data_IF_228155983530
#
_entry.id   IF_228155983530
#
_cell.length_a   1.000
_cell.length_b   1.000
_cell.length_c   1.000
_cell.angle_alpha   90.00
_cell.angle_beta   90.00
_cell.angle_gamma   90.00
#
_symmetry.space_group_name_H-M   'P 1'
#
loop_
_entity.id
_entity.type
_entity.pdbx_description
1 polymer ?
#
# COMPACT_ATOMS: atom_id res chain seq x y z
N UNK A 1 -9.06 17.91 -5.24
CA UNK A 1 -8.55 17.61 -3.59
C UNK A 1 -7.90 16.21 -4.72
N UNK A 2 -6.29 16.22 -4.02
CA UNK A 2 -5.13 15.47 -4.91
C UNK A 2 -5.25 14.19 -3.81
N UNK A 3 -5.87 12.96 -4.36
CA UNK A 3 -5.76 11.88 -3.90
C UNK A 3 -4.73 11.21 -4.88
N UNK A 4 -3.79 10.11 -4.13
CA UNK A 4 -2.68 9.80 -5.55
C UNK A 4 -3.40 8.55 -5.42
N UNK A 5 -4.40 8.05 -5.34
CA UNK A 5 -5.18 6.41 -5.80
C UNK A 5 -6.49 6.50 -4.67
N UNK A 6 -7.37 6.44 -5.35
CA UNK A 6 -8.87 5.63 -4.52
C UNK A 6 -9.02 4.41 -5.23
N UNK A 7 -9.97 3.27 -4.25
CA UNK A 7 -10.28 2.42 -4.65
C UNK A 7 -11.99 1.94 -3.37
N UNK A 8 -12.10 1.28 -3.97
CA UNK A 8 -13.13 0.28 -3.10
C UNK A 8 -12.88 -0.55 -2.10
N UNK A 9 -13.26 -1.00 -1.01
CA UNK A 9 -12.60 -1.69 -0.27
C UNK A 9 -13.28 -2.12 1.01
N UNK A 10 -13.47 -3.40 2.01
CA UNK A 10 -14.00 -3.31 2.86
C UNK A 10 -12.23 -3.28 3.62
N UNK A 11 -12.46 -2.41 4.66
CA UNK A 11 -11.76 -2.28 5.63
C UNK A 11 -11.87 -3.10 6.49
N UNK A 12 -10.44 -4.10 6.84
CA UNK A 12 -10.49 -4.89 7.96
C UNK A 12 -9.19 -4.71 9.19
N UNK A 13 -9.68 -4.79 10.52
CA UNK A 13 -8.33 -4.68 11.85
C UNK A 13 -8.11 -6.12 11.88
N UNK A 14 -7.20 -6.30 12.52
CA UNK A 14 -7.07 -7.53 13.33
C UNK A 14 -7.49 -7.36 14.93
N UNK A 15 -8.48 -8.62 15.24
CA UNK A 15 -8.77 -8.63 16.65
C UNK A 15 -7.68 -9.80 17.41
N UNK A 16 -7.02 -8.90 18.66
CA UNK A 16 -6.38 -9.54 19.57
C UNK A 16 -7.18 -10.91 20.38
N UNK A 17 -7.97 -11.21 20.59
CA UNK A 17 -8.35 -11.89 21.00
C UNK A 17 -8.47 -12.98 20.16
N UNK A 18 -8.94 -13.08 19.06
CA UNK A 18 -8.94 -14.41 17.50
C UNK A 18 -7.80 -14.57 17.16
N UNK A 19 -6.75 -13.34 17.30
CA UNK A 19 -5.89 -13.38 16.47
C UNK A 19 -6.07 -13.63 15.13
N UNK A 20 -7.12 -12.94 13.98
CA UNK A 20 -8.32 -12.97 13.18
C UNK A 20 -8.41 -11.79 12.53
N UNK A 21 -8.41 -11.71 11.34
CA UNK A 21 -9.07 -10.88 10.71
C UNK A 21 -10.71 -10.67 10.69
N UNK A 22 -11.44 -9.20 11.18
CA UNK A 22 -12.36 -8.89 11.47
C UNK A 22 -12.67 -7.30 10.66
N UNK A 23 -14.21 -7.50 9.72
CA UNK A 23 -14.14 -5.74 9.22
C UNK A 23 -14.41 -4.61 10.47
N UNK A 24 -13.56 -3.74 10.07
CA UNK A 24 -13.43 -2.50 10.86
C UNK A 24 -14.89 -1.69 10.67
N UNK A 25 -15.47 -0.94 12.17
CA UNK A 25 -16.88 -0.27 12.31
C UNK A 25 -17.85 -1.39 12.22
N UNK A 26 -18.18 -2.57 11.68
CA UNK A 26 -18.99 -3.06 11.04
C UNK A 26 -19.49 -3.35 9.62
N UNK A 27 -17.53 -3.62 9.09
CA UNK A 27 -17.55 -3.81 8.09
C UNK A 27 -18.43 -2.83 6.74
N UNK A 28 -18.41 -3.41 5.37
CA UNK A 28 -18.89 -2.74 4.13
C UNK A 28 -18.17 -2.23 3.18
N UNK A 29 -18.81 -1.72 2.23
CA UNK A 29 -17.69 -0.96 1.08
C UNK A 29 -17.49 0.51 1.42
N UNK A 30 -16.43 0.70 1.52
CA UNK A 30 -15.54 2.08 1.84
C UNK A 30 -14.99 2.71 0.43
N UNK A 31 -14.83 3.72 0.57
CA UNK A 31 -13.62 4.77 -0.27
C UNK A 31 -12.86 4.74 0.20
N UNK A 32 -11.50 4.22 -0.28
CA UNK A 32 -10.36 4.26 0.86
C UNK A 32 -9.30 5.46 -0.29
N UNK A 33 -8.90 6.14 0.07
CA UNK A 33 -7.57 6.97 -0.63
C UNK A 33 -6.39 7.48 0.08
N UNK A 34 -5.79 7.38 -0.92
CA UNK A 34 -4.27 7.96 -0.42
C UNK A 34 -4.17 9.54 -0.28
N UNK A 35 -3.98 10.04 0.41
CA UNK A 35 -4.20 11.62 0.55
C UNK A 35 -3.02 12.22 1.20
N UNK A 36 -2.49 13.28 0.82
CA UNK A 36 -1.50 14.33 1.36
C UNK A 36 -2.37 14.83 2.46
N UNK A 37 -2.07 14.48 4.37
CA UNK A 37 -2.15 15.30 5.02
C UNK A 37 -1.94 16.61 5.48
N UNK A 38 -1.77 17.70 6.29
CA UNK A 38 -1.69 18.71 6.74
C UNK A 38 -0.64 18.01 7.99
N UNK A 39 0.63 18.67 8.11
CA UNK A 39 1.71 18.67 8.81
C UNK A 39 1.56 19.84 10.13
N UNK A 40 0.86 18.94 11.29
CA UNK A 40 0.70 19.59 12.58
C UNK A 40 1.97 20.73 13.05
N UNK A 41 3.30 19.99 12.63
CA UNK A 41 4.64 20.68 13.27
C UNK A 41 4.96 21.52 12.71
N UNK A 42 4.31 22.65 11.54
CA UNK A 42 5.11 23.65 11.40
C UNK A 42 6.37 23.49 10.17
N UNK A 43 6.91 22.68 9.95
CA UNK A 43 7.84 22.57 9.53
C UNK A 43 8.07 22.12 8.07
N UNK A 44 7.34 22.09 7.14
CA UNK A 44 6.66 22.12 6.20
C UNK A 44 6.85 21.18 5.47
N UNK A 45 7.33 19.89 5.98
CA UNK A 45 7.10 18.50 5.45
C UNK A 45 5.77 17.82 5.17
N UNK A 46 5.56 17.18 4.20
CA UNK A 46 4.16 17.01 3.45
C UNK A 46 4.24 15.37 4.51
N UNK A 47 3.20 15.85 5.18
CA UNK A 47 2.45 14.02 6.01
C UNK A 47 1.40 13.71 4.65
N UNK A 48 1.24 12.09 4.68
CA UNK A 48 0.52 10.92 4.00
C UNK A 48 -0.36 10.20 4.39
N UNK A 49 -1.71 9.96 4.37
CA UNK A 49 -2.27 9.53 4.96
C UNK A 49 -3.06 8.45 4.63
N UNK A 50 -3.26 7.34 4.45
CA UNK A 50 -4.66 6.51 4.19
C UNK A 50 -5.98 6.93 4.64
N UNK A 51 -6.88 7.05 4.16
CA UNK A 51 -8.34 7.06 5.04
C UNK A 51 -9.22 6.27 3.97
N UNK A 52 -9.93 6.14 5.04
CA UNK A 52 -11.61 5.53 4.03
C UNK A 52 -12.53 6.03 4.71
N UNK A 53 -13.57 6.27 4.23
CA UNK A 53 -14.98 6.39 4.46
C UNK A 53 -15.78 5.48 4.28
N UNK A 54 -16.61 5.16 4.99
CA UNK A 54 -17.73 3.88 4.10
C UNK A 54 -19.03 4.62 3.43
N UNK A 55 -18.92 3.57 2.65
CA UNK A 55 -19.83 4.26 1.44
C UNK A 55 -21.60 4.55 1.98
N UNK A 56 -22.18 3.63 3.08
CA UNK A 56 -23.45 3.63 3.55
C UNK A 56 -23.93 4.45 4.55
N UNK A 57 -22.84 4.93 5.61
CA UNK A 57 -23.20 6.23 6.60
C UNK A 57 -21.82 7.14 6.71
N UNK A 58 -21.02 7.25 5.15
CA UNK A 58 -19.70 8.20 5.14
C UNK A 58 -19.20 8.17 6.60
N UNK A 59 -19.40 7.27 7.98
CA UNK A 59 -18.30 7.22 8.72
C UNK A 59 -16.99 6.88 8.13
N UNK A 60 -15.93 7.48 8.83
CA UNK A 60 -14.35 7.58 8.54
C UNK A 60 -14.40 6.45 9.76
N UNK A 61 -13.80 4.61 9.19
CA UNK A 61 -13.86 3.79 9.65
C UNK A 61 -12.01 3.51 9.14
N UNK A 62 -11.13 4.47 8.52
CA UNK A 62 -9.79 4.25 8.61
C UNK A 62 -9.14 5.54 8.39
N UNK A 63 -8.28 5.88 9.36
CA UNK A 63 -7.21 7.08 9.39
C UNK A 63 -5.86 6.44 9.75
N UNK A 64 -4.79 6.40 8.97
CA UNK A 64 -3.49 5.82 9.23
C UNK A 64 -2.67 6.56 8.42
N UNK A 65 -1.24 7.13 8.76
CA UNK A 65 -0.29 7.80 8.74
C UNK A 65 0.34 6.92 7.64
N UNK A 66 0.97 7.18 6.49
CA UNK A 66 1.81 6.68 6.14
C UNK A 66 3.52 6.68 6.30
N UNK A 67 4.39 5.85 6.71
CA UNK A 67 5.43 5.63 7.58
C UNK A 67 6.53 5.10 6.37
N UNK A 68 7.79 5.81 6.16
CA UNK A 68 8.61 5.02 5.37
C UNK A 68 8.70 3.76 6.22
N UNK A 69 9.61 3.17 5.39
CA UNK A 69 9.62 1.31 5.61
C UNK A 69 8.51 0.67 6.28
N UNK A 70 7.19 0.97 5.47
CA UNK A 70 5.89 0.50 5.78
C UNK A 70 5.87 -1.09 5.40
N UNK A 71 5.33 -1.94 6.43
CA UNK A 71 5.53 -3.23 6.02
C UNK A 71 4.25 -3.65 5.37
N UNK A 72 3.90 -3.58 4.26
CA UNK A 72 2.62 -4.02 3.44
C UNK A 72 2.75 -5.27 3.02
N UNK A 73 1.68 -6.01 3.20
CA UNK A 73 1.80 -7.77 3.10
C UNK A 73 0.61 -7.66 1.94
N UNK A 74 0.82 -8.91 1.35
CA UNK A 74 -0.21 -9.23 0.38
C UNK A 74 -0.14 -10.63 0.46
N UNK A 75 -1.84 -10.91 1.02
CA UNK A 75 -2.06 -12.49 1.84
C UNK A 75 -2.43 -13.10 0.63
N UNK A 76 -3.79 -12.51 -0.17
CA UNK A 76 -4.21 -13.28 -1.32
C UNK A 76 -4.40 -11.84 -2.71
N UNK A 77 -5.04 -12.45 -3.94
CA UNK A 77 -4.78 -11.52 -4.93
C UNK A 77 -5.59 -9.85 -4.09
N UNK A 78 -6.75 -10.04 -3.07
CA UNK A 78 -7.67 -8.98 -2.98
C UNK A 78 -7.58 -8.68 -1.13
N UNK A 79 -6.58 -9.67 -0.71
CA UNK A 79 -6.61 -8.80 0.76
C UNK A 79 -5.25 -8.89 1.25
N UNK A 80 -5.10 -7.22 1.43
CA UNK A 80 -3.68 -7.14 1.32
C UNK A 80 -3.57 -6.48 2.86
N UNK A 81 -2.59 -6.60 3.57
CA UNK A 81 -2.23 -5.40 5.13
C UNK A 81 -1.07 -5.10 5.34
N UNK A 82 -1.67 -4.00 6.48
CA UNK A 82 0.06 -3.83 6.93
C UNK A 82 -0.82 -2.90 8.17
N UNK A 83 1.46 -2.61 9.41
CA UNK A 83 0.86 -2.39 10.70
C UNK A 83 1.22 -0.94 10.49
N UNK A 84 0.89 -0.59 11.00
CA UNK A 84 1.47 1.00 11.72
C UNK A 84 1.42 0.97 13.02
N UNK A 85 2.65 1.28 14.25
CA UNK A 85 3.15 1.33 15.48
C UNK A 85 2.35 -0.06 15.68
N UNK A 86 1.84 -0.50 16.79
CA UNK A 86 0.90 -1.61 16.92
C UNK A 86 -0.54 -2.17 15.97
N UNK A 87 -0.88 -0.82 15.98
CA UNK A 87 -2.26 -1.32 14.58
C UNK A 87 -1.87 -1.96 13.82
N UNK A 88 -2.80 -3.25 13.02
CA UNK A 88 -3.14 -3.52 12.21
C UNK A 88 -3.96 -3.42 10.84
N UNK A 89 -4.21 -2.73 10.06
CA UNK A 89 -4.81 -2.29 9.32
C UNK A 89 -5.32 -3.24 8.07
N UNK A 90 -6.01 -4.01 7.49
CA UNK A 90 -6.18 -4.59 6.15
C UNK A 90 -7.39 -3.98 5.33
N UNK A 91 -7.56 -4.63 3.93
CA UNK A 91 -8.10 -4.21 3.17
C UNK A 91 -8.76 -5.36 2.04
N UNK A 92 -10.10 -5.72 2.18
CA UNK A 92 -10.55 -6.54 1.06
C UNK A 92 -11.16 -5.77 -0.60
N UNK A 93 -10.29 -5.95 -0.97
CA UNK A 93 -10.47 -5.13 -2.17
C UNK A 93 -12.01 -5.84 -2.85
N UNK A 94 -12.66 -4.94 -3.88
CA UNK A 94 -13.17 -5.80 -4.65
C UNK A 94 -12.79 -6.79 -6.14
N UNK A 95 -11.64 -6.72 -6.36
CA UNK A 95 -10.98 -6.82 -7.60
C UNK A 95 -9.43 -6.79 -7.24
N UNK A 96 -8.79 -7.95 -7.70
CA UNK A 96 -7.29 -7.48 -8.18
C UNK A 96 -6.73 -6.26 -8.73
N UNK A 97 -7.31 -6.05 -9.53
CA UNK A 97 -6.94 -4.80 -10.13
C UNK A 97 -6.75 -3.34 -9.39
N UNK A 98 -8.40 -3.27 -8.60
CA UNK A 98 -8.09 -2.50 -7.65
C UNK A 98 -7.14 -2.78 -6.44
N UNK A 99 -6.91 -4.05 -5.90
CA UNK A 99 -5.79 -4.25 -5.23
C UNK A 99 -4.13 -3.82 -5.19
N UNK A 100 -3.88 -4.23 -6.89
CA UNK A 100 -2.49 -3.42 -7.49
C UNK A 100 -2.46 -2.13 -7.66
N UNK A 101 -3.70 -1.64 -8.32
CA UNK A 101 -3.72 0.35 -8.15
C UNK A 101 -3.35 0.64 -7.18
N UNK A 102 -4.32 0.20 -5.44
CA UNK A 102 -4.21 0.76 -4.27
C UNK A 102 -2.67 0.26 -4.26
N UNK A 103 -1.72 -0.88 -4.45
CA UNK A 103 -0.05 -1.30 -3.92
C UNK A 103 0.62 -0.22 -4.45
N UNK A 104 0.18 -0.10 -6.08
CA UNK A 104 1.60 0.85 -6.87
C UNK A 104 1.31 2.51 -5.87
N UNK A 105 -0.02 2.96 -6.01
CA UNK A 105 0.26 4.18 -5.39
C UNK A 105 0.79 4.29 -3.94
N UNK A 106 0.13 3.23 -3.07
CA UNK A 106 1.11 2.69 -2.14
C UNK A 106 2.68 3.15 -2.00
N UNK A 107 3.23 2.49 -2.85
CA UNK A 107 4.77 2.40 -3.09
C UNK A 107 5.18 3.52 -3.63
N UNK A 108 4.77 3.79 -4.63
CA UNK A 108 5.11 5.29 -5.37
C UNK A 108 5.04 6.54 -4.71
N UNK A 109 4.33 6.26 -3.59
CA UNK A 109 4.00 7.30 -2.62
C UNK A 109 5.32 7.60 -1.47
N UNK A 110 5.27 5.99 -0.84
CA UNK A 110 7.04 5.95 0.17
C UNK A 110 8.31 5.97 -1.08
N UNK A 111 7.98 5.81 -2.23
CA UNK A 111 9.81 5.83 -2.79
C UNK A 111 9.38 7.52 -2.78
N UNK A 112 8.54 8.05 -2.88
CA UNK A 112 8.64 9.58 -3.03
C UNK A 112 9.12 10.47 -1.87
N UNK A 113 8.62 9.75 -0.74
CA UNK A 113 8.87 10.24 0.56
C UNK A 113 10.46 9.83 0.60
N UNK A 114 10.72 8.83 0.22
CA UNK A 114 12.39 9.02 0.50
C UNK A 114 13.10 9.84 -0.24
N UNK A 115 13.04 9.74 -1.77
CA UNK A 115 13.22 10.89 -2.44
C UNK A 115 13.44 12.31 -1.99
N UNK A 116 12.22 12.36 -1.87
CA UNK A 116 11.74 13.83 -1.07
C UNK A 116 12.39 14.05 0.31
N UNK A 117 13.14 13.65 0.89
CA UNK A 117 14.33 13.61 2.35
C UNK A 117 15.82 14.08 1.71
N UNK A 118 16.22 13.98 0.51
CA UNK A 118 17.19 13.74 0.11
C UNK A 118 17.90 15.49 -0.89
N UNK A 119 16.64 16.08 -1.18
CA UNK A 119 16.85 17.42 -2.04
C UNK A 119 16.40 18.85 -0.97
N UNK A 120 17.85 18.59 -0.18
CA UNK A 120 17.41 20.31 -0.02
C UNK A 120 19.07 20.15 0.23
N UNK A 121 20.13 20.17 -0.69
CA UNK A 121 21.59 20.54 -1.04
C UNK A 121 21.63 20.65 -2.74
N UNK A 122 22.18 21.52 -3.29
CA UNK A 122 22.93 21.60 -4.37
C UNK A 122 21.87 21.88 -5.64
N UNK A 123 21.72 22.39 -6.51
CA UNK A 123 21.79 22.77 -7.88
C UNK A 123 23.15 22.36 -8.31
N UNK A 124 22.32 21.90 -9.83
CA UNK A 124 23.05 21.54 -11.07
C UNK A 124 21.98 21.77 -12.20
N UNK A 125 22.04 22.19 -13.48
CA UNK A 125 21.90 21.48 -14.59
C UNK A 125 22.07 20.09 -15.01
N UNK A 126 21.36 19.73 -16.00
CA UNK A 126 22.58 18.81 -17.13
C UNK A 126 21.68 19.48 -18.64
N UNK A 127 22.47 19.85 -19.62
CA UNK A 127 22.65 19.90 -20.63
C UNK A 127 22.06 18.76 -21.59
N UNK A 128 21.19 18.74 -23.04
CA UNK A 128 21.17 17.35 -23.66
C UNK A 128 22.47 17.17 -24.36
N UNK A 129 22.75 15.96 -24.81
CA UNK A 129 23.55 14.87 -25.59
C UNK A 129 22.88 13.75 -26.36
N UNK A 130 22.73 13.82 -27.37
CA UNK A 130 22.04 12.52 -28.54
C UNK A 130 23.43 12.02 -28.98
N UNK A 131 23.28 11.02 -28.61
CA UNK A 131 24.25 9.79 -29.66
C UNK A 131 23.45 8.36 -29.61
N UNK A 132 23.40 7.87 -30.61
CA UNK A 132 22.65 6.31 -30.94
C UNK A 132 23.99 5.45 -30.61
N UNK A 133 23.06 4.18 -30.75
CA UNK A 133 23.14 2.67 -31.01
C UNK A 133 24.09 1.94 -30.78
N UNK A 134 23.54 0.30 -30.64
CA UNK A 134 24.38 -1.20 -30.72
C UNK A 134 24.25 -2.07 -29.98
N UNK A 135 24.12 -3.16 -30.07
CA UNK A 135 24.42 -4.42 -29.23
C UNK A 135 24.53 -4.84 -27.95
N UNK A 136 23.63 -5.69 -27.43
CA UNK A 136 24.10 -6.74 -26.95
C UNK A 136 23.13 -7.46 -26.16
N UNK A 137 23.12 -9.24 -26.22
CA UNK A 137 21.99 -9.78 -25.76
C UNK A 137 22.31 -10.30 -23.83
N UNK A 138 20.74 -10.55 -24.00
CA UNK A 138 21.07 -10.87 -22.20
C UNK A 138 19.80 -12.09 -21.97
N UNK A 139 20.32 -13.05 -21.90
CA UNK A 139 19.64 -14.79 -21.57
C UNK A 139 18.48 -14.26 -20.64
N UNK A 140 17.35 -14.43 -20.92
CA UNK A 140 15.54 -14.54 -20.63
C UNK A 140 15.74 -16.40 -19.49
N UNK A 141 16.12 -15.79 -17.95
CA UNK A 141 16.28 -16.74 -16.74
C UNK A 141 14.51 -16.50 -16.53
N UNK A 142 13.84 -18.30 -16.93
CA UNK A 142 12.51 -18.15 -16.29
C UNK A 142 12.08 -17.72 -15.17
N UNK A 143 11.65 -17.65 -14.02
CA UNK A 143 11.22 -17.73 -12.67
C UNK A 143 11.07 -18.52 -12.07
N UNK A 144 11.38 -19.36 -10.83
CA UNK A 144 11.01 -20.47 -10.18
C UNK A 144 9.85 -20.62 -10.06
N UNK A 145 9.32 -22.14 -10.23
CA UNK A 145 7.95 -22.10 -9.72
C UNK A 145 7.37 -22.14 -8.59
N UNK A 146 6.18 -22.29 -8.37
CA UNK A 146 5.68 -21.64 -7.02
C UNK A 146 6.21 -23.07 -6.22
N UNK A 147 5.79 -23.10 -4.36
CA UNK A 147 5.94 -24.12 -3.72
C UNK A 147 4.75 -25.14 -3.50
N UNK A 148 5.01 -25.91 -3.66
CA UNK A 148 3.67 -26.62 -3.12
C UNK A 148 3.03 -26.38 -2.41
N UNK A 149 2.12 -27.21 -2.37
CA UNK A 149 0.79 -26.83 -1.02
C UNK A 149 1.19 -27.51 0.70
N UNK A 150 0.77 -27.10 1.37
CA UNK A 150 0.93 -27.71 2.89
C UNK A 150 0.22 -29.68 2.87
N UNK A 151 0.46 -30.23 3.56
CA UNK A 151 0.05 -31.63 3.61
C UNK A 151 -1.53 -31.58 4.53
N UNK A 152 -2.27 -32.49 3.76
CA UNK A 152 -3.49 -32.15 4.43
C UNK A 152 -3.67 -32.70 5.62
N UNK A 153 -4.63 -32.08 6.45
CA UNK A 153 -4.51 -32.09 8.39
C UNK A 153 -4.94 -34.40 8.78
N UNK A 154 -4.43 -34.55 9.72
CA UNK A 154 -4.61 -36.07 9.88
C UNK A 154 -5.85 -36.16 9.87
N UNK A 155 -6.42 -37.53 9.25
CA UNK A 155 -7.59 -38.04 9.80
C UNK A 155 -7.64 -38.57 11.25
N UNK A 156 -8.07 -38.04 12.36
CA UNK A 156 -8.75 -38.69 13.36
C UNK A 156 -9.49 -39.90 13.13
N UNK A 157 -9.01 -41.32 13.21
CA UNK A 157 -10.35 -41.91 13.32
C UNK A 157 -10.47 -42.69 14.47
#
# INVERSE_FOLDING_TARGET
REGFVRVRAVVMTRDDSSGGWVPLGGGGLSHVVICKGRSQEGRGRKQYMIRGERLRDRAPVLECVVQKGLVYNKVNPIFHHWRVDERKFGLTFQSPADAISFEKGLQGLIDKMDRGSDSTSSSSTPEEGDTEDDGQAVSTTAPPPPPPPPPPPPRYH
#
